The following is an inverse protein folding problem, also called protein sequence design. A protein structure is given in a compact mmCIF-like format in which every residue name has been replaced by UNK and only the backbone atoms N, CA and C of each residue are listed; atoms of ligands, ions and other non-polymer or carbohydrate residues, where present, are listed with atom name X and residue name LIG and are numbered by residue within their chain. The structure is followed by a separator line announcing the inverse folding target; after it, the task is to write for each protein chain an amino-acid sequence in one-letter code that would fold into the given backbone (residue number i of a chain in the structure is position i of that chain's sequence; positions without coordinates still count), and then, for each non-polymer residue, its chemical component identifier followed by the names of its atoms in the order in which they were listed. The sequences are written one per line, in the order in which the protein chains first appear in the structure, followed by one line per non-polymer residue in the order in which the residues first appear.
data_IF_913002047076
#
_entry.id   IF_913002047076
#
_cell.length_a   1.000
_cell.length_b   1.000
_cell.length_c   1.000
_cell.angle_alpha   90.00
_cell.angle_beta   90.00
_cell.angle_gamma   90.00
#
_symmetry.space_group_name_H-M   'P 1'
#
loop_
_entity.id
_entity.type
_entity.pdbx_description
1 polymer ?
#
# COMPACT_ATOMS: atom_id res chain seq x y z
N UNK A 1 -8.83 17.97 -3.77
CA UNK A 1 -9.29 17.41 -2.09
C UNK A 1 -8.21 16.39 -1.42
N UNK A 2 -7.80 15.47 -1.90
CA UNK A 2 -7.03 13.94 -1.67
C UNK A 2 -5.76 14.38 -1.15
N UNK A 3 -5.29 15.44 -2.58
CA UNK A 3 -3.56 15.78 -1.98
C UNK A 3 -3.60 17.14 -1.00
N UNK A 4 -4.65 16.84 0.09
CA UNK A 4 -4.60 17.97 1.20
C UNK A 4 -5.08 17.34 2.29
N UNK A 5 -5.89 16.30 2.74
CA UNK A 5 -6.64 16.29 3.17
C UNK A 5 -7.28 14.50 3.29
N UNK A 6 -7.33 13.78 4.27
CA UNK A 6 -7.51 12.34 4.52
C UNK A 6 -8.76 12.38 4.14
N UNK A 7 -8.99 10.90 3.40
CA UNK A 7 -10.14 10.55 3.29
C UNK A 7 -11.46 10.59 4.00
N UNK A 8 -10.77 10.15 5.43
CA UNK A 8 -11.58 10.00 6.27
C UNK A 8 -12.18 11.45 6.80
N UNK A 9 -11.69 12.62 6.10
CA UNK A 9 -11.91 14.31 6.83
C UNK A 9 -13.17 14.61 5.84
N UNK A 10 -13.36 13.60 4.46
CA UNK A 10 -14.26 14.31 3.20
C UNK A 10 -15.90 14.03 3.86
N UNK A 11 -16.36 14.75 3.84
CA UNK A 11 -17.96 14.48 4.22
C UNK A 11 -18.95 15.23 3.09
N UNK A 12 -19.74 14.86 2.57
CA UNK A 12 -20.54 15.13 1.70
C UNK A 12 -21.13 17.14 2.26
N UNK A 13 -20.98 17.51 2.70
CA UNK A 13 -20.83 19.05 2.79
C UNK A 13 -20.23 20.00 2.70
N UNK A 14 -18.58 19.38 2.88
CA UNK A 14 -17.07 20.28 2.69
C UNK A 14 -17.19 19.99 0.94
N UNK A 15 -17.41 18.35 0.52
CA UNK A 15 -17.30 18.62 -1.33
C UNK A 15 -18.30 19.25 -1.64
N UNK A 16 -19.57 19.21 -1.35
CA UNK A 16 -20.82 20.25 -1.96
C UNK A 16 -20.09 21.75 -1.94
N UNK A 17 -19.65 22.46 -0.77
CA UNK A 17 -19.23 23.46 -0.54
C UNK A 17 -17.72 23.66 -1.56
N UNK A 18 -17.20 23.14 -1.86
CA UNK A 18 -16.04 22.96 -2.68
C UNK A 18 -16.20 22.98 -4.09
N UNK A 19 -17.40 22.44 -4.40
CA UNK A 19 -17.94 22.21 -6.07
C UNK A 19 -19.00 23.52 -5.99
N UNK A 20 -19.30 24.11 -4.97
CA UNK A 20 -20.30 25.31 -5.27
C UNK A 20 -21.71 24.53 -5.31
N UNK A 21 -21.65 23.52 -5.36
CA UNK A 21 -23.45 22.61 -5.24
C UNK A 21 -23.98 22.62 -3.69
N UNK A 22 -25.20 22.10 -3.80
CA UNK A 22 -26.06 21.95 -2.46
C UNK A 22 -25.61 20.44 -2.01
N UNK A 23 -25.27 19.57 -0.53
CA UNK A 23 -25.12 18.83 -0.12
C UNK A 23 -26.64 17.94 -0.94
N UNK A 24 -27.48 18.33 -1.18
CA UNK A 24 -28.58 17.35 -1.78
C UNK A 24 -28.31 16.80 -2.99
N UNK A 25 -27.52 17.60 -4.01
CA UNK A 25 -27.19 17.23 -5.14
C UNK A 25 -26.13 16.07 -4.92
N UNK A 26 -25.28 16.25 -4.21
CA UNK A 26 -24.21 15.44 -4.24
C UNK A 26 -25.13 14.10 -3.53
N UNK A 27 -25.74 13.89 -2.82
CA UNK A 27 -26.22 13.43 -1.99
C UNK A 27 -26.79 12.23 -3.11
N UNK A 28 -27.93 12.91 -4.08
CA UNK A 28 -28.60 12.45 -5.31
C UNK A 28 -27.85 11.71 -6.33
N UNK A 29 -26.34 12.15 -6.39
CA UNK A 29 -25.27 11.46 -7.35
C UNK A 29 -24.86 10.38 -6.80
N UNK A 30 -24.57 10.19 -5.24
CA UNK A 30 -24.42 9.03 -4.84
C UNK A 30 -25.54 7.97 -4.09
N UNK A 31 -26.36 8.21 -5.54
CA UNK A 31 -28.05 7.23 -4.81
C UNK A 31 -28.17 6.77 -3.47
N UNK A 32 -27.95 7.62 -2.36
CA UNK A 32 -28.35 7.37 -1.14
C UNK A 32 -26.92 7.05 -0.34
N UNK A 33 -26.24 6.50 -1.00
CA UNK A 33 -24.82 5.83 -0.54
C UNK A 33 -24.03 6.44 0.90
N UNK A 34 -24.02 7.84 0.60
CA UNK A 34 -23.56 8.27 1.50
C UNK A 34 -22.15 8.49 1.48
N UNK A 35 -21.74 8.57 2.93
CA UNK A 35 -20.19 8.95 2.62
C UNK A 35 -19.30 7.91 2.15
N UNK A 36 -20.18 6.34 2.28
CA UNK A 36 -19.33 4.78 2.00
C UNK A 36 -19.37 5.15 0.39
N UNK A 37 -20.19 5.66 -0.52
CA UNK A 37 -20.65 6.02 -1.52
C UNK A 37 -19.81 7.03 -1.98
N UNK A 38 -19.06 8.36 -1.44
CA UNK A 38 -18.36 9.25 -2.02
C UNK A 38 -17.01 8.47 -1.31
N UNK A 39 -16.57 8.01 -0.47
CA UNK A 39 -15.09 7.45 -0.35
C UNK A 39 -14.76 6.45 -1.32
N UNK A 40 -15.72 5.42 -1.99
CA UNK A 40 -15.28 4.55 -2.61
C UNK A 40 -15.43 5.15 -4.43
N UNK A 41 -15.66 5.83 -3.88
CA UNK A 41 -15.76 6.80 -5.83
C UNK A 41 -14.37 7.42 -5.98
N UNK A 42 -14.26 8.34 -4.82
CA UNK A 42 -12.83 8.36 -4.64
C UNK A 42 -11.56 7.97 -4.85
N UNK A 43 -11.81 6.34 -4.24
CA UNK A 43 -10.99 5.48 -4.13
C UNK A 43 -10.74 4.91 -5.47
N UNK A 44 -11.77 4.87 -6.24
CA UNK A 44 -12.17 4.48 -7.56
C UNK A 44 -11.68 5.48 -8.88
N UNK A 45 -11.93 6.58 -8.81
CA UNK A 45 -11.14 7.70 -9.25
C UNK A 45 -9.10 7.53 -8.85
N UNK A 46 -9.09 6.91 -7.93
CA UNK A 46 -7.68 7.23 -7.81
C UNK A 46 -6.94 6.34 -8.50
N UNK A 47 -7.66 5.03 -8.04
CA UNK A 47 -7.00 3.95 -8.81
C UNK A 47 -7.21 3.48 -10.38
N UNK A 48 -8.44 4.53 -11.35
CA UNK A 48 -8.68 5.05 -12.33
C UNK A 48 -6.95 5.76 -12.97
N UNK A 49 -6.07 6.87 -12.33
CA UNK A 49 -5.30 7.50 -12.46
C UNK A 49 -3.93 6.29 -12.36
N UNK A 50 -4.44 5.33 -11.25
CA UNK A 50 -3.01 4.25 -11.31
C UNK A 50 -2.82 3.84 -12.50
N UNK A 51 -4.36 3.33 -12.98
CA UNK A 51 -4.43 2.47 -14.45
C UNK A 51 -3.82 3.19 -15.60
N UNK A 52 -4.14 4.55 -15.81
CA UNK A 52 -3.98 5.44 -16.63
C UNK A 52 -2.53 5.50 -16.79
N UNK A 53 -1.77 5.28 -15.76
CA UNK A 53 -0.24 5.66 -15.31
C UNK A 53 0.47 4.31 -15.51
N UNK A 54 -0.35 3.17 -15.70
CA UNK A 54 0.19 2.13 -15.44
C UNK A 54 1.43 1.96 -16.91
N UNK A 55 2.50 1.36 -16.20
CA UNK A 55 3.67 1.25 -17.12
C UNK A 55 3.68 0.48 -18.15
N UNK A 56 4.14 0.51 -19.06
CA UNK A 56 4.43 -0.50 -20.62
C UNK A 56 4.93 -1.52 -19.79
N UNK A 57 4.51 -2.83 -20.29
CA UNK A 57 4.94 -3.87 -19.77
C UNK A 57 5.88 -4.61 -20.96
N UNK A 58 6.75 -5.23 -19.90
CA UNK A 58 7.91 -6.00 -21.05
C UNK A 58 8.17 -7.29 -21.02
N UNK A 59 9.00 -8.36 -21.25
CA UNK A 59 9.37 -9.04 -21.54
C UNK A 59 9.94 -10.24 -19.55
N UNK A 60 10.93 -8.56 -19.36
CA UNK A 60 11.79 -9.15 -18.54
C UNK A 60 10.49 -8.56 -16.66
N UNK A 61 10.37 -9.40 -15.85
CA UNK A 61 9.78 -9.28 -14.76
C UNK A 61 10.17 -8.38 -13.64
N UNK A 62 11.38 -8.19 -13.47
CA UNK A 62 12.12 -7.88 -12.75
C UNK A 62 11.99 -5.83 -13.18
N UNK A 63 12.29 -5.68 -14.46
CA UNK A 63 11.97 -4.37 -14.66
C UNK A 63 10.22 -4.17 -14.72
N UNK A 64 9.26 -4.75 -14.98
CA UNK A 64 7.96 -4.58 -14.59
C UNK A 64 7.75 -4.31 -13.18
N UNK A 65 8.22 -5.02 -12.46
CA UNK A 65 7.79 -5.34 -11.12
C UNK A 65 8.22 -3.75 -10.33
N UNK A 66 9.64 -3.37 -10.56
CA UNK A 66 10.26 -2.24 -10.53
C UNK A 66 9.13 -0.61 -10.38
N UNK A 67 9.07 -0.84 -12.10
CA UNK A 67 8.20 -0.25 -12.57
C UNK A 67 6.76 0.28 -12.15
N UNK A 68 6.20 -0.79 -12.27
CA UNK A 68 4.83 -0.89 -11.31
C UNK A 68 4.99 -0.34 -9.89
N UNK A 69 5.70 -0.85 -9.21
CA UNK A 69 5.96 -0.23 -7.77
C UNK A 69 6.37 0.96 -7.88
N UNK A 70 7.12 1.49 -8.43
CA UNK A 70 7.73 2.85 -8.32
C UNK A 70 6.21 4.08 -8.86
N UNK A 71 5.40 3.44 -9.82
CA UNK A 71 4.10 4.45 -10.38
C UNK A 71 3.66 4.31 -9.46
N UNK A 72 2.92 3.17 -8.66
CA UNK A 72 2.23 2.91 -7.52
C UNK A 72 2.53 3.60 -6.52
N UNK A 73 3.62 3.95 -6.06
CA UNK A 73 4.23 4.50 -4.95
C UNK A 73 4.01 5.70 -5.09
N UNK A 74 4.34 6.97 -6.46
CA UNK A 74 4.25 7.64 -6.95
C UNK A 74 3.25 8.55 -6.76
N UNK A 75 2.15 7.47 -6.87
CA UNK A 75 0.62 7.66 -6.96
C UNK A 75 -0.15 7.98 -5.74
N UNK A 76 0.39 7.01 -5.01
CA UNK A 76 0.06 7.34 -3.57
C UNK A 76 0.96 8.77 -2.63
N UNK A 77 2.11 9.07 -3.09
CA UNK A 77 3.11 10.23 -2.72
C UNK A 77 1.94 11.49 -2.98
N UNK A 78 1.77 11.21 -3.93
CA UNK A 78 0.82 12.52 -5.22
C UNK A 78 -0.64 12.95 -4.12
N UNK A 79 -1.16 11.83 -3.49
CA UNK A 79 -2.50 11.79 -2.70
C UNK A 79 -1.75 11.56 -1.56
N UNK A 80 -1.56 12.54 -0.76
CA UNK A 80 -1.39 12.09 0.49
C UNK A 80 -2.67 11.89 1.39
N UNK A 81 -3.77 11.89 1.36
CA UNK A 81 -4.74 12.09 1.90
C UNK A 81 -5.28 10.29 1.43
N UNK A 82 -4.78 10.21 0.61
CA UNK A 82 -5.25 8.52 -0.03
C UNK A 82 -4.29 7.43 0.43
N UNK A 83 -2.97 7.97 0.89
CA UNK A 83 -1.84 7.12 1.26
C UNK A 83 -2.38 7.38 2.50
N UNK A 84 -2.69 8.12 3.64
CA UNK A 84 -3.10 7.82 5.14
C UNK A 84 -4.52 7.37 5.03
N UNK A 85 -5.38 6.96 4.52
CA UNK A 85 -6.93 6.52 4.67
C UNK A 85 -6.38 5.15 3.78
N UNK A 86 -5.38 4.75 3.07
CA UNK A 86 -4.84 3.32 2.95
C UNK A 86 -4.49 2.56 3.95
N UNK A 87 -3.44 3.36 5.07
CA UNK A 87 -2.62 2.92 5.77
C UNK A 87 -3.26 2.47 6.95
N UNK A 88 -4.72 3.21 7.33
CA UNK A 88 -5.31 3.35 8.60
C UNK A 88 -6.83 2.64 9.13
N UNK A 89 -7.20 2.43 7.57
CA UNK A 89 -8.20 1.77 7.31
C UNK A 89 -8.20 0.11 7.77
N UNK A 90 -9.75 -0.07 8.44
CA UNK A 90 -9.55 -1.79 8.40
C UNK A 90 -10.26 -2.51 7.23
N UNK A 91 -10.48 -1.84 6.10
CA UNK A 91 -11.20 -2.54 4.79
C UNK A 91 -10.10 -2.68 3.85
N UNK A 92 -10.44 -4.26 3.02
CA UNK A 92 -9.56 -4.35 1.56
C UNK A 92 -9.64 -3.27 0.93
N UNK A 93 -8.80 -2.10 0.90
CA UNK A 93 -8.94 -1.04 -0.06
C UNK A 93 -8.83 -0.85 -1.78
N UNK A 94 -8.71 -1.79 -2.04
CA UNK A 94 -8.17 -2.15 -3.39
C UNK A 94 -9.77 -2.60 -4.06
N UNK A 95 -10.27 -3.10 -3.86
CA UNK A 95 -11.98 -3.36 -4.27
C UNK A 95 -12.67 -2.52 -3.63
N UNK A 96 -13.70 -2.11 -4.59
CA UNK A 96 -14.60 -1.08 -4.59
C UNK A 96 -16.27 -1.66 -4.39
N UNK A 97 -17.03 -0.85 -3.71
CA UNK A 97 -18.68 -0.64 -4.59
C UNK A 97 -18.34 -0.02 -5.38
N UNK A 98 -18.76 -0.60 -6.37
CA UNK A 98 -19.36 0.31 -7.66
C UNK A 98 -20.44 0.48 -7.97
N UNK A 99 -21.17 1.24 -8.51
CA UNK A 99 -23.01 1.22 -8.93
C UNK A 99 -22.88 1.07 -10.16
N UNK A 100 -23.96 0.19 -10.73
CA UNK A 100 -24.23 -0.15 -12.21
C UNK A 100 -23.08 -0.63 -13.22
N UNK A 101 -22.76 -0.10 -14.06
CA UNK A 101 -21.80 -0.94 -15.27
C UNK A 101 -20.34 -0.06 -14.93
N UNK A 102 -20.45 0.82 -13.85
CA UNK A 102 -18.84 1.34 -13.63
C UNK A 102 -18.37 0.65 -13.30
N UNK A 103 -16.78 1.04 -14.35
CA UNK A 103 -15.53 -0.29 -13.83
C UNK A 103 -15.34 -0.15 -12.51
N UNK A 104 -14.85 -0.99 -11.51
CA UNK A 104 -13.94 -1.28 -10.76
C UNK A 104 -12.38 -1.08 -11.09
N UNK A 105 -11.88 0.23 -10.69
CA UNK A 105 -10.45 0.54 -11.42
C UNK A 105 -9.55 -0.34 -9.90
N UNK A 106 -10.08 -0.47 -9.00
CA UNK A 106 -9.61 -1.19 -7.87
C UNK A 106 -9.26 -2.97 -8.26
N UNK A 107 -10.36 -3.32 -8.53
CA UNK A 107 -10.46 -4.57 -9.19
C UNK A 107 -9.25 -4.48 -10.50
N UNK A 108 -8.81 -4.17 -11.00
CA UNK A 108 -7.92 -3.81 -12.54
C UNK A 108 -6.58 -3.54 -12.07
N UNK A 109 -6.60 -2.64 -10.66
CA UNK A 109 -5.19 -2.96 -10.13
C UNK A 109 -4.62 -4.08 -9.26
N UNK A 110 -5.40 -4.85 -9.34
CA UNK A 110 -5.59 -5.93 -8.33
C UNK A 110 -5.19 -7.08 -9.51
N UNK A 111 -5.53 -6.89 -10.37
CA UNK A 111 -5.53 -7.78 -11.81
C UNK A 111 -4.36 -7.56 -11.88
N UNK A 112 -4.08 -6.83 -12.49
CA UNK A 112 -2.50 -5.96 -13.38
C UNK A 112 -1.89 -6.35 -12.02
N UNK A 113 -1.89 -5.80 -10.97
CA UNK A 113 -0.94 -6.09 -9.99
C UNK A 113 -0.36 -7.75 -9.77
N UNK A 114 -1.09 -8.37 -9.78
CA UNK A 114 -1.14 -9.35 -9.41
C UNK A 114 -0.62 -10.16 -10.95
N UNK A 115 -0.68 -9.88 -11.82
CA UNK A 115 -0.10 -10.75 -13.54
C UNK A 115 0.68 -10.10 -13.69
N UNK A 116 2.03 -8.36 -12.80
CA UNK A 116 3.01 -8.32 -12.83
C UNK A 116 3.66 -9.34 -12.07
N UNK A 117 3.00 -9.79 -10.28
CA UNK A 117 3.83 -10.45 -9.62
C UNK A 117 3.59 -12.26 -10.22
N UNK A 118 2.84 -12.62 -10.56
CA UNK A 118 2.74 -14.04 -11.29
C UNK A 118 3.60 -14.36 -12.67
N UNK A 119 4.22 -13.14 -13.14
CA UNK A 119 5.39 -13.06 -14.07
C UNK A 119 7.06 -13.58 -14.06
N UNK A 120 6.75 -13.71 -12.02
CA UNK A 120 7.73 -14.00 -11.51
C UNK A 120 8.23 -15.64 -11.38
N UNK A 121 6.88 -16.34 -11.65
CA UNK A 121 6.93 -17.61 -11.99
C UNK A 121 6.60 -18.36 -10.58
N UNK A 122 6.06 -17.79 -9.75
CA UNK A 122 5.57 -18.41 -8.36
C UNK A 122 4.47 -19.22 -8.72
N UNK A 123 3.92 -20.42 -8.04
CA UNK A 123 2.55 -21.04 -7.71
C UNK A 123 1.53 -20.18 -7.43
N UNK A 124 0.61 -20.55 -7.61
CA UNK A 124 -0.94 -19.79 -6.83
C UNK A 124 -0.81 -19.20 -5.81
N UNK A 125 -0.47 -19.85 -4.61
CA UNK A 125 -0.40 -19.60 -2.95
C UNK A 125 0.75 -18.32 -2.68
N UNK A 126 1.42 -18.87 -3.28
CA UNK A 126 2.54 -17.45 -3.09
C UNK A 126 2.49 -16.58 -4.21
N UNK A 127 2.31 -16.54 -5.61
CA UNK A 127 1.79 -15.07 -5.92
C UNK A 127 0.35 -14.23 -5.22
N UNK A 128 -0.19 -14.72 -4.48
CA UNK A 128 -1.67 -14.26 -3.69
C UNK A 128 -0.72 -13.66 -2.65
N UNK A 129 0.12 -14.46 -1.96
CA UNK A 129 0.57 -13.56 -0.82
C UNK A 129 1.92 -12.99 -0.81
N UNK A 130 2.29 -13.10 -1.96
CA UNK A 130 3.47 -11.90 -2.55
C UNK A 130 3.18 -10.35 -2.86
N UNK A 131 1.76 -10.78 -4.03
CA UNK A 131 0.99 -9.87 -4.12
C UNK A 131 0.60 -8.60 -3.50
N UNK A 132 -0.12 -9.33 -2.20
CA UNK A 132 -0.26 -8.91 -0.85
C UNK A 132 0.39 -8.29 -0.04
N UNK A 133 1.56 -8.80 0.34
CA UNK A 133 2.82 -8.22 1.05
C UNK A 133 3.14 -7.01 0.17
N UNK A 134 3.70 -7.45 -1.09
CA UNK A 134 4.53 -6.14 -1.66
C UNK A 134 3.52 -5.23 -1.64
N UNK A 135 2.17 -5.35 -2.21
CA UNK A 135 1.17 -3.73 -1.52
C UNK A 135 1.10 -3.69 -0.74
N UNK A 136 1.16 -4.06 0.14
CA UNK A 136 1.51 -3.55 1.86
C UNK A 136 2.63 -2.69 2.24
N UNK A 137 3.66 -3.25 1.11
CA UNK A 137 5.31 -2.74 1.21
C UNK A 137 4.68 -1.12 0.72
N UNK A 138 4.45 -1.15 -0.31
CA UNK A 138 4.51 0.17 -1.27
C UNK A 138 3.39 1.16 -0.63
N UNK A 139 2.35 0.70 -0.06
CA UNK A 139 1.65 1.15 0.98
C UNK A 139 2.36 1.85 2.16
N UNK A 140 3.12 1.45 2.53
CA UNK A 140 3.16 1.41 3.59
C UNK A 140 4.38 2.78 4.07
N UNK A 141 5.38 2.64 2.83
CA UNK A 141 6.45 3.27 2.15
C UNK A 141 5.73 4.63 2.08
N UNK A 142 4.86 4.68 1.14
CA UNK A 142 4.03 6.17 0.82
C UNK A 142 3.49 6.68 1.88
N UNK A 143 2.98 5.85 2.69
CA UNK A 143 2.07 6.49 4.12
C UNK A 143 3.76 7.31 4.99
N UNK A 144 4.75 6.19 4.81
CA UNK A 144 5.57 6.82 5.73
C UNK A 144 6.79 8.16 5.13
N UNK A 145 6.08 8.48 3.64
CA UNK A 145 6.70 9.75 3.17
C UNK A 145 5.98 10.39 3.19
N UNK A 146 4.20 10.49 3.14
CA UNK A 146 3.63 11.57 3.60
C UNK A 146 3.61 12.13 4.73
N UNK A 147 3.72 10.96 5.24
CA UNK A 147 3.93 11.40 7.21
C UNK A 147 5.30 12.25 7.76
N UNK A 148 6.43 11.94 6.56
CA UNK A 148 7.61 13.18 7.14
C UNK A 148 7.97 11.55 8.11
N UNK A 149 8.19 10.54 8.16
CA UNK A 149 8.80 9.71 9.16
C UNK A 149 10.19 9.25 8.96
N UNK A 150 10.83 9.87 7.47
CA UNK A 150 12.09 9.45 7.30
C UNK A 150 13.61 10.25 7.87
N UNK A 151 14.38 9.54 8.53
CA UNK A 151 15.59 9.88 9.45
C UNK A 151 16.08 11.09 9.12
N UNK A 152 16.31 11.38 7.51
CA UNK A 152 16.64 12.19 6.99
C UNK A 152 16.06 13.87 6.93
N UNK A 153 14.43 13.49 7.49
CA UNK A 153 13.40 14.97 7.58
C UNK A 153 13.86 15.18 9.26
N UNK A 154 14.47 14.63 9.62
CA UNK A 154 14.63 14.95 11.36
C UNK A 154 16.24 14.88 11.37
N UNK A 155 17.25 14.84 10.56
CA UNK A 155 19.16 15.20 10.70
C UNK A 155 19.50 15.31 11.63
N UNK A 156 19.19 16.78 12.01
CA UNK A 156 19.91 17.54 12.77
C UNK A 156 19.41 17.26 14.21
N UNK A 157 18.12 16.76 15.00
CA UNK A 157 17.44 15.99 16.41
C UNK A 157 18.44 14.87 15.93
N UNK A 158 18.40 13.95 14.92
CA UNK A 158 19.07 12.67 15.05
C UNK A 158 20.47 12.71 15.26
N UNK A 159 21.18 13.37 14.31
CA UNK A 159 22.47 13.94 14.66
C UNK A 159 23.01 14.14 15.81
N UNK A 160 22.37 15.24 16.87
CA UNK A 160 22.28 15.74 18.00
C UNK A 160 22.30 13.99 18.90
N UNK A 161 21.36 13.78 19.17
CA UNK A 161 20.71 13.10 19.79
C UNK A 161 21.92 11.35 19.92
N UNK A 162 22.79 11.17 18.67
CA UNK A 162 23.28 9.77 18.38
C UNK A 162 24.74 10.28 18.35
N UNK A 163 24.91 11.46 18.77
CA UNK A 163 26.56 11.78 19.28
C UNK A 163 27.02 12.33 20.66
N UNK A 164 25.84 12.66 21.46
CA UNK A 164 25.74 12.41 22.38
C UNK A 164 25.50 11.00 23.30
N UNK A 165 25.60 9.86 22.47
CA UNK A 165 25.52 8.46 22.80
C UNK A 165 27.19 7.74 23.30
N UNK A 166 27.29 7.06 24.27
CA UNK A 166 29.02 6.50 24.58
C UNK A 166 28.92 5.13 23.67
N UNK A 167 30.16 5.83 22.53
CA UNK A 167 30.54 4.99 21.18
C UNK A 167 30.67 3.49 22.16
N UNK A 168 31.26 3.12 22.98
CA UNK A 168 31.71 1.97 23.63
C UNK A 168 30.25 1.28 23.96
N UNK A 169 29.55 2.28 24.48
CA UNK A 169 27.59 1.37 24.71
C UNK A 169 26.69 1.02 23.14
N UNK A 170 27.06 2.37 22.83
CA UNK A 170 26.52 2.07 21.54
C UNK A 170 27.02 2.30 19.99
N UNK A 171 28.29 1.40 19.89
CA UNK A 171 28.48 1.02 18.43
C UNK A 171 28.05 0.87 17.08
N UNK A 172 26.54 0.55 17.23
CA UNK A 172 25.98 0.31 16.13
C UNK A 172 25.25 1.83 15.49
N UNK A 173 25.14 2.66 16.87
CA UNK A 173 24.19 3.48 16.74
C UNK A 173 25.76 4.58 16.12
N UNK A 174 26.90 4.84 16.22
CA UNK A 174 27.77 5.23 15.51
C UNK A 174 27.63 5.01 14.34
N UNK A 175 27.81 3.65 14.12
CA UNK A 175 28.39 3.43 13.16
C UNK A 175 27.10 3.74 11.81
N UNK A 176 26.06 3.77 12.25
CA UNK A 176 25.10 3.91 11.23
C UNK A 176 24.52 5.27 10.77
N UNK A 177 25.20 6.03 12.04
CA UNK A 177 24.49 7.50 12.46
C UNK A 177 24.57 8.53 11.03
N UNK A 178 25.89 8.35 9.82
CA UNK A 178 25.76 9.41 8.78
C UNK A 178 24.64 8.40 7.92
N UNK A 179 24.67 7.64 7.74
CA UNK A 179 24.21 6.97 6.36
C UNK A 179 22.42 7.00 7.15
N UNK A 180 21.91 6.87 8.39
CA UNK A 180 20.54 6.77 8.60
C UNK A 180 20.22 8.49 8.65
N UNK A 181 21.03 9.17 8.92
CA UNK A 181 20.30 10.76 8.86
C UNK A 181 20.50 11.57 7.84
N UNK A 182 21.16 10.78 6.64
CA UNK A 182 21.01 11.17 5.17
C UNK A 182 19.83 10.57 4.66
N UNK A 183 19.41 9.22 4.70
CA UNK A 183 18.36 8.71 4.38
C UNK A 183 16.85 9.21 3.71
N UNK A 184 16.66 9.37 2.68
CA UNK A 184 15.54 10.09 2.13
C UNK A 184 15.02 8.87 1.31
N UNK A 185 13.28 9.47 1.61
CA UNK A 185 12.54 8.83 1.19
C UNK A 185 12.54 7.69 -0.42
N UNK A 186 12.72 8.52 -1.08
CA UNK A 186 12.81 7.92 -2.76
C UNK A 186 14.03 6.77 -3.19
N UNK A 187 15.31 7.37 -2.45
CA UNK A 187 16.44 6.34 -2.54
C UNK A 187 15.80 5.20 -1.32
N UNK A 188 15.83 5.35 0.19
CA UNK A 188 15.24 4.05 0.63
C UNK A 188 14.07 3.18 -0.17
N UNK A 189 13.06 3.32 -1.29
CA UNK A 189 12.56 2.55 -1.04
C UNK A 189 13.18 2.16 -2.89
N UNK A 190 14.16 2.34 -3.55
CA UNK A 190 15.30 1.90 -4.57
C UNK A 190 15.89 1.08 -4.17
N UNK A 191 16.28 1.16 -2.71
CA UNK A 191 17.07 0.12 -2.20
C UNK A 191 16.37 -0.67 -1.66
N UNK A 192 15.32 -0.62 -0.82
CA UNK A 192 14.31 -1.44 -1.04
C UNK A 192 13.70 -2.40 -1.57
N UNK A 193 13.43 -1.60 -2.63
CA UNK A 193 13.10 -2.72 -4.39
C UNK A 193 14.34 -3.40 -4.67
N UNK A 194 15.02 -2.72 -4.46
CA UNK A 194 16.24 -3.50 -5.24
C UNK A 194 16.47 -5.31 -4.42
N UNK A 195 16.40 -5.07 -2.72
CA UNK A 195 16.70 -5.87 -1.94
C UNK A 195 15.73 -7.18 -2.50
N UNK A 196 14.22 -6.57 -2.49
CA UNK A 196 13.25 -7.50 -2.89
C UNK A 196 13.47 -8.50 -3.61
N UNK A 197 13.25 -7.73 -4.79
CA UNK A 197 13.81 -8.29 -6.36
C UNK A 197 15.11 -9.20 -6.52
N UNK A 198 15.90 -9.00 -5.77
CA UNK A 198 17.30 -9.54 -5.48
C UNK A 198 16.86 -11.29 -4.68
N UNK A 199 16.46 -10.93 -3.58
CA UNK A 199 15.57 -11.82 -2.89
C UNK A 199 15.09 -12.75 -3.46
N UNK A 200 13.74 -12.06 -4.17
CA UNK A 200 13.13 -13.06 -5.23
C UNK A 200 13.61 -13.76 -6.19
N UNK A 201 14.35 -12.99 -6.83
CA UNK A 201 15.01 -13.98 -7.65
C UNK A 201 15.89 -15.37 -7.46
N UNK A 202 16.63 -14.91 -6.25
CA UNK A 202 17.27 -16.02 -5.44
C UNK A 202 16.63 -17.26 -4.93
N UNK A 203 15.36 -17.05 -4.53
CA UNK A 203 14.79 -18.21 -4.28
C UNK A 203 13.38 -19.04 -5.78
N UNK A 204 13.74 -18.08 -6.58
CA UNK A 204 12.96 -18.91 -7.78
C UNK A 204 13.86 -20.17 -8.28
N UNK A 205 14.72 -20.30 -8.31
CA UNK A 205 15.84 -22.00 -8.57
C UNK A 205 15.37 -23.10 -7.35
N UNK A 206 14.63 -22.72 -6.07
CA UNK A 206 14.67 -23.38 -5.34
C UNK A 206 13.02 -23.98 -5.15
N UNK A 207 12.51 -23.05 -5.91
CA UNK A 207 11.11 -23.68 -5.83
C UNK A 207 10.81 -24.10 -6.69
N UNK A 208 11.57 -24.59 -7.65
CA UNK A 208 11.55 -25.44 -8.91
C UNK A 208 11.81 -26.78 -7.90
N UNK A 209 12.94 -27.06 -6.94
CA UNK A 209 13.18 -28.43 -6.49
C UNK A 209 12.62 -28.81 -5.51
N UNK A 210 11.19 -27.98 -4.49
CA UNK A 210 10.61 -28.05 -3.37
C UNK A 210 8.85 -28.47 -4.11
N UNK A 211 8.36 -29.97 -3.60
CA UNK A 211 7.22 -30.41 -4.24
C UNK A 211 6.13 -29.34 -3.37
N UNK A 212 4.88 -29.59 -3.69
CA UNK A 212 4.30 -28.22 -3.53
C UNK A 212 3.39 -28.75 -2.37
N UNK A 213 3.66 -29.90 -1.69
CA UNK A 213 2.96 -30.17 -0.58
C UNK A 213 3.69 -29.81 0.51
N UNK A 214 4.40 -29.35 0.75
CA UNK A 214 5.34 -28.87 2.04
C UNK A 214 5.12 -27.30 2.33
N UNK A 215 4.55 -26.73 1.73
CA UNK A 215 3.87 -24.67 1.79
C UNK A 215 2.79 -24.62 1.93
N UNK A 216 1.81 -25.60 2.30
CA UNK A 216 0.43 -25.35 3.06
C UNK A 216 0.98 -25.50 4.10
N UNK A 217 0.86 -24.15 5.58
CA UNK A 217 0.62 -24.30 6.53
C UNK A 217 -1.03 -24.70 6.85
N UNK A 218 -1.15 -25.35 7.83
CA UNK A 218 -2.16 -25.73 7.97
C UNK A 218 -2.87 -24.57 8.46
N UNK A 219 -4.30 -24.33 8.10
CA UNK A 219 -5.19 -23.44 8.78
C UNK A 219 -5.20 -23.63 10.09
N UNK A 220 -5.17 -22.67 11.36
CA UNK A 220 -5.12 -22.64 12.50
C UNK A 220 -6.61 -23.31 12.75
N UNK A 221 -6.61 -24.36 14.61
CA UNK A 221 -8.11 -24.76 14.21
C UNK A 221 -9.08 -23.49 14.90
N UNK A 222 -9.96 -23.68 14.31
CA UNK A 222 -11.23 -22.15 14.94
C UNK A 222 -11.46 -23.33 15.27
N UNK A 223 -11.56 -22.06 16.75
CA UNK A 223 -12.19 -22.61 17.92
C UNK A 223 -13.41 -22.13 18.01
N UNK A 224 -14.48 -23.43 18.26
CA UNK A 224 -15.62 -23.25 18.13
C UNK A 224 -16.12 -22.83 19.56
N UNK A 225 -16.10 -21.38 19.75
CA UNK A 225 -17.38 -20.59 20.74
C UNK A 225 -18.45 -21.65 21.09
N UNK A 226 -18.34 -22.32 22.15
CA UNK A 226 -19.85 -23.13 22.57
C UNK A 226 -20.92 -21.90 23.02
N UNK A 227 -21.56 -22.14 22.31
CA UNK A 227 -23.10 -20.87 22.92
C UNK A 227 -23.51 -21.43 23.93
N UNK A 228 -23.43 -20.80 24.93
CA UNK A 228 -23.61 -20.97 26.31
C UNK A 228 -25.29 -20.47 26.15
N UNK A 229 -26.16 -21.90 25.85
CA UNK A 229 -27.60 -21.25 26.36
C UNK A 229 -28.02 -20.79 27.77
N UNK A 230 -28.35 -19.61 28.25
CA UNK A 230 -28.93 -19.39 29.16
C UNK A 230 -30.41 -19.91 29.40
N UNK A 231 -30.07 -20.80 30.55
CA UNK A 231 -31.93 -21.23 30.38
C UNK A 231 -32.33 -20.39 31.58
N UNK A 232 -33.04 -19.48 31.99
CA UNK A 232 -34.50 -19.15 32.74
C UNK A 232 -34.80 -17.89 32.35
#
# INVERSE_FOLDING_TARGET
MTKSIPVTDLSIVRVAKELGVTPALIHYYLAGGGRDALTSGVMNTFYREVITLWPQETQDWRHNFETVSESIYRAYVRYPGIAIYAASHNRYQLVQEVEGDEVDYGLLVLEKFSGTVRQMGFDQARTGSLAHMLMMFIQSYAHSTVKRRWPGQHAEFLNTKLSELDPEAFPNCHFIRESLTSLNAPDAFRIAMRIIIDGLTAELPHLQQTPAESLVVAPAPVSRRRATRART
#
